data_IF_022490048351
#
_entry.id   IF_022490048351
#
_cell.length_a   1.000
_cell.length_b   1.000
_cell.length_c   1.000
_cell.angle_alpha   90.00
_cell.angle_beta   90.00
_cell.angle_gamma   90.00
#
_symmetry.space_group_name_H-M   'P 1'
#
loop_
_entity.id
_entity.type
_entity.pdbx_description
1 polymer ?
#
# COMPACT_ATOMS: atom_id res chain seq x y z
N UNK A 1 13.51 6.73 -10.90
CA UNK A 1 14.19 7.21 -9.33
C UNK A 1 15.37 7.34 -9.47
N UNK A 2 15.89 8.14 -8.61
CA UNK A 2 17.59 8.05 -8.96
C UNK A 2 18.76 7.80 -7.76
N UNK A 3 18.26 6.98 -7.03
CA UNK A 3 18.48 6.17 -6.30
C UNK A 3 18.57 4.77 -5.69
N UNK A 4 17.58 4.23 -6.90
CA UNK A 4 17.17 2.51 -6.79
C UNK A 4 17.85 1.80 -6.43
N UNK A 5 18.85 2.31 -6.98
CA UNK A 5 20.01 0.94 -7.05
C UNK A 5 21.02 0.52 -5.84
N UNK A 6 20.80 1.86 -4.50
CA UNK A 6 21.21 1.44 -3.46
C UNK A 6 20.65 0.54 -2.21
N UNK A 7 19.38 0.50 -2.65
CA UNK A 7 18.32 -0.92 -2.32
C UNK A 7 18.71 -1.76 -2.32
N UNK A 8 19.67 -2.26 -3.58
CA UNK A 8 20.32 -3.80 -3.36
C UNK A 8 20.42 -4.48 -2.17
N UNK A 9 19.91 -6.22 -1.70
CA UNK A 9 20.40 -6.87 -0.82
C UNK A 9 19.78 -6.44 0.17
N UNK A 10 18.66 -5.11 0.39
CA UNK A 10 17.80 -5.14 1.35
C UNK A 10 16.53 -5.64 1.13
N UNK A 11 16.37 -6.18 2.36
CA UNK A 11 14.66 -6.83 2.24
C UNK A 11 13.87 -5.49 2.15
N UNK A 12 12.59 -5.86 1.78
CA UNK A 12 11.88 -5.00 0.96
C UNK A 12 10.37 -5.65 1.03
N UNK A 13 9.35 -4.89 1.58
CA UNK A 13 8.04 -5.15 1.40
C UNK A 13 7.17 -3.60 1.04
N UNK A 14 6.57 -3.59 0.02
CA UNK A 14 6.21 -2.28 -0.77
C UNK A 14 4.91 -2.28 -1.20
N UNK A 15 3.65 -1.46 -0.79
CA UNK A 15 2.30 -1.98 -1.02
C UNK A 15 1.62 -0.51 -1.32
N UNK A 16 0.97 -0.51 -2.59
CA UNK A 16 -0.22 0.68 -2.28
C UNK A 16 -1.35 -0.24 -2.91
N UNK A 17 -2.87 -0.01 -2.60
CA UNK A 17 -3.77 0.33 -3.37
C UNK A 17 -4.70 0.97 -4.08
N UNK A 18 -5.07 0.43 -5.16
CA UNK A 18 -5.99 0.94 -6.46
C UNK A 18 -6.57 2.55 -6.32
N UNK A 19 -7.24 3.77 -5.33
CA UNK A 19 -7.35 4.03 -5.17
C UNK A 19 -9.11 4.16 -5.06
N UNK A 20 -9.50 2.25 -5.74
CA UNK A 20 -10.96 1.89 -5.24
C UNK A 20 -11.79 1.93 -4.41
N UNK A 21 -12.40 2.32 -4.25
CA UNK A 21 -13.38 2.25 -2.61
C UNK A 21 -13.04 0.29 -2.86
N UNK A 22 -13.03 0.20 -1.12
CA UNK A 22 -12.66 -1.13 -0.41
C UNK A 22 -13.51 -1.06 0.87
N UNK A 23 -14.07 -1.98 1.08
CA UNK A 23 -15.29 -2.69 2.17
C UNK A 23 -14.68 -1.46 3.74
N UNK A 24 -13.46 -1.18 3.85
CA UNK A 24 -12.72 -0.38 4.77
C UNK A 24 -13.54 1.04 4.79
N UNK A 25 -13.89 1.74 3.59
CA UNK A 25 -13.60 3.13 3.03
C UNK A 25 -15.69 3.19 3.20
N UNK A 26 -16.25 2.15 3.14
CA UNK A 26 -17.50 1.93 2.64
C UNK A 26 -18.60 2.10 4.46
N UNK A 27 -19.74 2.20 4.24
CA UNK A 27 -20.82 2.40 5.03
C UNK A 27 -20.74 1.08 6.39
N UNK A 28 -20.22 -0.08 5.44
CA UNK A 28 -20.04 -1.33 6.28
C UNK A 28 -18.89 -1.55 7.21
N UNK A 29 -18.16 -0.51 6.83
CA UNK A 29 -16.48 -0.05 7.81
C UNK A 29 -17.26 0.79 9.48
N UNK A 30 -16.76 0.30 10.53
CA UNK A 30 -17.28 0.48 11.68
C UNK A 30 -16.16 1.89 11.45
N UNK A 31 -15.62 2.09 10.90
CA UNK A 31 -14.37 3.75 11.17
C UNK A 31 -15.51 4.56 10.50
N UNK A 32 -16.26 4.19 9.35
CA UNK A 32 -17.61 5.68 8.61
C UNK A 32 -18.61 5.85 9.97
N UNK A 33 -18.89 4.84 10.93
CA UNK A 33 -19.88 5.42 11.54
C UNK A 33 -21.41 5.27 10.71
N UNK A 34 -21.08 4.69 9.66
CA UNK A 34 -22.55 5.01 8.89
C UNK A 34 -22.87 6.12 7.93
N UNK A 35 -21.97 7.23 8.36
CA UNK A 35 -22.36 8.68 7.84
C UNK A 35 -21.65 8.74 6.67
N UNK A 36 -22.24 9.00 5.71
CA UNK A 36 -22.14 9.48 4.42
C UNK A 36 -21.03 10.54 3.83
N UNK A 37 -21.00 11.24 4.88
CA UNK A 37 -19.89 12.52 4.61
C UNK A 37 -18.02 12.27 4.87
N UNK A 38 -18.55 11.21 5.97
CA UNK A 38 -17.01 10.33 6.07
C UNK A 38 -16.42 9.41 4.81
N UNK A 39 -17.65 8.76 4.31
CA UNK A 39 -17.74 7.99 3.12
C UNK A 39 -16.93 8.77 2.10
N UNK A 40 -17.79 9.44 1.83
CA UNK A 40 -17.17 10.47 1.00
C UNK A 40 -16.04 11.40 0.89
N UNK A 41 -15.45 11.63 2.28
CA UNK A 41 -13.88 12.02 2.27
C UNK A 41 -13.50 10.42 2.08
N UNK A 42 -13.46 9.27 2.42
CA UNK A 42 -12.74 8.35 2.14
C UNK A 42 -12.58 7.80 0.84
N UNK A 43 -13.51 7.52 -0.02
CA UNK A 43 -13.88 7.36 -1.42
C UNK A 43 -13.21 8.82 -2.29
N UNK A 44 -13.71 9.47 -2.08
CA UNK A 44 -13.15 11.11 -2.57
C UNK A 44 -11.79 11.49 -2.79
N UNK A 45 -11.22 12.09 -1.52
CA UNK A 45 -10.36 12.29 -0.92
C UNK A 45 -9.06 10.95 -0.79
N UNK A 46 -9.42 10.36 0.04
CA UNK A 46 -9.09 9.03 -0.27
C UNK A 46 -8.71 8.26 -1.06
N UNK A 47 -9.29 8.06 -2.24
CA UNK A 47 -8.91 7.64 -3.20
C UNK A 47 -8.32 8.25 -4.20
N UNK A 48 -8.21 10.03 -4.05
CA UNK A 48 -7.71 10.77 -5.25
C UNK A 48 -5.90 10.52 -4.41
N UNK A 49 -5.77 10.43 -3.44
CA UNK A 49 -4.70 10.07 -2.37
C UNK A 49 -4.12 8.95 -3.04
N UNK A 50 -4.72 8.24 -2.95
CA UNK A 50 -4.30 6.47 -3.09
C UNK A 50 -4.16 6.22 -5.05
N UNK A 51 -4.66 6.69 -6.07
CA UNK A 51 -4.46 6.55 -7.30
C UNK A 51 -2.76 7.81 -7.51
N UNK A 52 -3.02 8.62 -6.98
CA UNK A 52 -1.60 9.40 -7.14
C UNK A 52 -0.27 8.87 -6.65
N UNK A 53 -0.61 8.11 -5.58
CA UNK A 53 0.80 6.96 -4.58
C UNK A 53 1.07 5.47 -5.78
N UNK A 54 -0.10 5.46 -5.89
CA UNK A 54 0.18 4.36 -7.07
C UNK A 54 0.49 4.16 -7.90
N UNK A 55 0.55 5.71 -9.15
CA UNK A 55 1.29 5.84 -10.17
C UNK A 55 3.05 5.76 -9.31
N UNK A 56 3.20 6.35 -8.41
CA UNK A 56 4.76 6.90 -7.63
C UNK A 56 5.03 5.06 -7.49
N UNK A 57 4.30 4.33 -7.25
CA UNK A 57 4.93 2.92 -6.45
C UNK A 57 4.86 2.26 -7.65
N UNK A 58 4.16 1.84 -8.71
CA UNK A 58 4.46 1.68 -9.81
C UNK A 58 5.68 2.30 -10.91
N UNK A 59 6.30 3.18 -10.48
CA UNK A 59 7.32 4.02 -11.49
C UNK A 59 8.17 3.72 -10.27
N UNK A 60 8.38 3.51 -9.11
CA UNK A 60 9.45 2.98 -8.35
C UNK A 60 9.72 1.07 -8.63
N UNK A 61 8.82 0.51 -8.93
CA UNK A 61 8.33 -1.17 -9.24
C UNK A 61 9.42 -1.15 -10.47
N UNK A 62 8.74 -0.53 -11.75
CA UNK A 62 9.39 -0.26 -13.04
C UNK A 62 10.68 -0.05 -12.90
N UNK A 63 11.27 0.54 -12.21
CA UNK A 63 12.92 1.19 -11.51
C UNK A 63 13.48 -0.05 -11.19
N UNK A 64 13.07 -0.81 -10.13
CA UNK A 64 13.81 -1.48 -9.90
C UNK A 64 13.79 -3.27 -10.04
N UNK A 65 12.62 -3.24 -10.79
CA UNK A 65 12.70 -4.41 -12.20
C UNK A 65 13.70 -4.15 -12.87
N UNK A 66 13.53 -2.98 -13.75
CA UNK A 66 14.79 -2.62 -14.64
C UNK A 66 16.76 -2.64 -13.80
N UNK A 67 16.30 -2.70 -12.72
CA UNK A 67 17.63 -2.82 -11.76
C UNK A 67 18.13 -4.14 -11.31
N UNK A 68 17.37 -5.30 -11.62
CA UNK A 68 16.61 -6.26 -11.10
C UNK A 68 17.11 -6.63 -9.62
N UNK A 69 16.07 -5.74 -9.14
CA UNK A 69 16.34 -5.42 -7.51
C UNK A 69 14.58 -6.05 -7.18
N UNK A 70 14.63 -6.96 -6.35
CA UNK A 70 13.60 -7.59 -5.87
C UNK A 70 12.51 -7.11 -4.38
N UNK A 71 11.61 -7.15 -4.79
CA UNK A 71 10.84 -6.70 -3.17
C UNK A 71 9.47 -7.53 -3.27
N UNK A 72 8.95 -7.63 -2.02
CA UNK A 72 7.59 -8.14 -2.20
C UNK A 72 6.54 -6.95 -1.84
N UNK A 73 5.77 -7.29 -2.80
CA UNK A 73 5.02 -6.25 -3.55
C UNK A 73 3.16 -6.33 -3.00
N UNK A 74 2.72 -5.63 -2.68
CA UNK A 74 1.32 -6.03 -2.37
C UNK A 74 0.38 -4.95 -2.88
N UNK A 75 -0.14 -4.82 -4.32
CA UNK A 75 -0.74 -4.26 -5.40
C UNK A 75 -2.36 -4.60 -5.05
N UNK A 76 -2.90 -3.83 -4.34
CA UNK A 76 -4.46 -4.18 -3.75
C UNK A 76 -5.12 -3.63 -5.36
N UNK A 77 -6.12 -4.82 -5.49
CA UNK A 77 -7.06 -4.13 -6.38
C UNK A 77 -8.37 -3.33 -5.66
N UNK A 78 -8.72 -3.20 -4.65
CA UNK A 78 -8.91 -2.53 -3.56
C UNK A 78 -8.85 -1.51 -2.64
N UNK A 79 -8.47 -0.32 -2.45
CA UNK A 79 -8.68 0.60 -1.05
C UNK A 79 -7.93 1.78 -1.18
N UNK A 80 -8.31 2.59 -0.33
CA UNK A 80 -7.47 4.29 -0.14
C UNK A 80 -7.12 4.15 0.66
N UNK A 81 -7.01 5.75 0.96
CA UNK A 81 -5.45 6.04 2.05
C UNK A 81 -6.33 6.22 3.57
N UNK A 82 -6.73 4.97 3.54
CA UNK A 82 -7.27 4.98 5.32
C UNK A 82 -6.69 3.68 6.11
N UNK A 83 -6.78 3.90 7.57
CA UNK A 83 -5.94 3.37 8.12
C UNK A 83 -6.43 1.89 8.57
N UNK A 84 -7.73 1.37 7.65
CA UNK A 84 -8.18 -0.53 8.10
C UNK A 84 -6.57 -0.90 7.11
N UNK A 85 -6.35 -0.43 5.72
CA UNK A 85 -5.24 -0.97 4.75
C UNK A 85 -3.91 -0.84 5.59
N UNK A 86 -3.50 0.19 5.82
CA UNK A 86 -1.98 0.32 7.24
C UNK A 86 -2.18 -0.50 7.82
N UNK A 87 -3.09 -1.14 9.02
CA UNK A 87 -2.90 -1.85 10.09
C UNK A 87 -2.69 -3.87 8.93
N UNK A 88 -3.42 -3.35 8.05
CA UNK A 88 -3.06 -5.09 7.21
C UNK A 88 -2.22 -4.76 6.50
N UNK A 89 -1.29 -3.86 6.13
CA UNK A 89 0.14 -3.92 5.82
C UNK A 89 0.88 -4.07 6.99
N UNK A 90 1.00 -3.72 8.06
CA UNK A 90 1.73 -4.34 9.14
C UNK A 90 1.70 -5.79 9.87
N UNK A 91 0.56 -6.27 9.23
CA UNK A 91 0.50 -7.96 8.76
C UNK A 91 1.51 -8.69 8.43
N UNK A 92 1.13 -8.19 6.58
CA UNK A 92 1.41 -8.77 5.34
C UNK A 92 2.74 -8.67 5.30
N UNK A 93 3.41 -7.09 5.82
CA UNK A 93 4.94 -6.79 6.11
C UNK A 93 5.53 -7.67 6.84
N UNK A 94 5.00 -8.47 7.98
CA UNK A 94 5.35 -9.48 8.70
C UNK A 94 6.70 -10.33 8.33
N UNK A 95 6.54 -11.24 7.68
CA UNK A 95 7.40 -12.08 7.12
C UNK A 95 8.13 -11.72 6.36
N UNK A 96 8.30 -10.54 5.51
CA UNK A 96 9.57 -10.11 5.01
C UNK A 96 10.33 -9.64 6.22
N UNK A 97 9.92 -8.61 7.46
CA UNK A 97 10.49 -8.14 8.53
C UNK A 97 11.33 -9.45 9.30
N UNK A 98 10.80 -10.48 9.61
CA UNK A 98 11.20 -11.83 10.64
C UNK A 98 11.91 -12.55 9.47
N UNK A 99 11.59 -12.72 8.15
CA UNK A 99 13.03 -12.86 7.78
C UNK A 99 14.53 -12.12 7.78
N UNK A 100 14.12 -10.73 7.71
CA UNK A 100 15.22 -10.25 7.49
C UNK A 100 16.43 -9.89 8.75
N UNK A 101 15.59 -10.79 10.27
CA UNK A 101 15.72 -10.56 11.27
C UNK A 101 16.39 -12.04 11.69
N UNK A 102 15.90 -13.42 10.87
CA UNK A 102 16.50 -14.35 11.05
C UNK A 102 15.55 -14.81 12.11
N UNK A 103 14.18 -14.30 12.10
CA UNK A 103 13.34 -14.85 12.99
C UNK A 103 12.29 -16.10 12.14
N UNK A 104 13.05 -17.12 11.57
CA UNK A 104 12.07 -17.91 11.31
C UNK A 104 11.81 -19.07 11.84
#
# INVERSE_FOLDING_TARGET
>A
MINAEKLRGTPMYISNASGLAGPGDLWSSPRTGGDSNVVGVYVIQGGAIEGATNACTHDLKARLDAAGIGAEWNFRPTGTHQWEYWKQDLRDSWPTIARAFGME
#
